data_IF_505735173480
#
_entry.id   IF_505735173480
#
_cell.length_a   1.000
_cell.length_b   1.000
_cell.length_c   1.000
_cell.angle_alpha   90.00
_cell.angle_beta   90.00
_cell.angle_gamma   90.00
#
_symmetry.space_group_name_H-M   'P 1'
#
loop_
_entity.id
_entity.type
_entity.pdbx_description
1 polymer ?
#
# COMPACT_ATOMS: atom_id res chain seq x y z
N UNK A 1 -20.55 20.33 -8.47
CA UNK A 1 -19.10 19.35 -8.88
C UNK A 1 -18.51 18.95 -7.79
N UNK A 2 -18.94 16.98 -7.70
CA UNK A 2 -18.94 16.40 -6.51
C UNK A 2 -17.36 15.69 -7.30
N UNK A 3 -16.44 16.24 -7.07
CA UNK A 3 -15.09 15.33 -7.24
C UNK A 3 -15.26 14.08 -6.13
N UNK A 4 -15.63 13.18 -7.26
CA UNK A 4 -16.50 11.62 -6.40
C UNK A 4 -14.95 11.19 -6.21
N UNK A 5 -13.98 10.98 -5.10
CA UNK A 5 -12.84 10.01 -4.84
C UNK A 5 -13.88 8.78 -4.99
N UNK A 6 -12.98 8.03 -5.66
CA UNK A 6 -13.35 6.01 -5.93
C UNK A 6 -13.36 5.40 -4.37
N UNK A 7 -14.87 5.10 -4.21
CA UNK A 7 -15.21 4.48 -2.93
C UNK A 7 -14.38 3.62 -2.66
N UNK A 8 -13.83 3.31 -1.36
CA UNK A 8 -12.56 2.42 -0.57
C UNK A 8 -13.25 1.40 0.38
N UNK A 9 -13.03 0.22 0.01
CA UNK A 9 -13.34 -1.25 0.87
C UNK A 9 -12.22 -1.60 1.47
N UNK A 10 -12.09 -2.53 2.78
CA UNK A 10 -11.71 -3.12 3.15
C UNK A 10 -11.79 -4.52 2.70
N UNK A 11 -10.43 -5.34 2.87
CA UNK A 11 -10.44 -6.50 2.27
C UNK A 11 -9.50 -7.49 3.01
N UNK A 12 -9.76 -8.43 3.73
CA UNK A 12 -8.94 -9.02 4.22
C UNK A 12 -8.54 -10.05 3.28
N UNK A 13 -6.89 -10.42 3.21
CA UNK A 13 -6.19 -11.19 1.77
C UNK A 13 -6.20 -12.86 2.33
N UNK A 14 -6.91 -13.84 1.62
CA UNK A 14 -6.87 -15.41 1.51
C UNK A 14 -5.91 -15.72 0.99
N UNK A 15 -5.41 -15.28 0.05
CA UNK A 15 -4.20 -15.80 -0.42
C UNK A 15 -3.01 -14.73 -0.79
N UNK A 16 -1.84 -15.06 -0.80
CA UNK A 16 -0.84 -14.28 -1.33
C UNK A 16 -0.90 -13.50 -2.76
N UNK A 17 -0.37 -12.57 -3.07
CA UNK A 17 -1.14 -12.35 -4.32
C UNK A 17 0.14 -11.17 -4.53
N UNK A 18 0.96 -10.89 -5.67
CA UNK A 18 1.63 -9.73 -6.20
C UNK A 18 1.03 -9.72 -7.43
N UNK A 19 0.35 -7.89 -7.43
CA UNK A 19 0.10 -6.94 -8.52
C UNK A 19 0.71 -5.76 -8.75
N UNK A 20 0.53 -4.96 -9.98
CA UNK A 20 1.06 -4.30 -10.04
C UNK A 20 1.03 -2.89 -9.23
N UNK A 21 0.02 -2.76 -8.57
CA UNK A 21 -0.74 -1.90 -7.61
C UNK A 21 -0.98 -1.78 -6.70
N UNK A 22 -0.72 -3.53 -5.98
CA UNK A 22 -0.95 -4.23 -4.73
C UNK A 22 -0.43 -5.39 -4.89
N UNK A 23 0.63 -4.93 -3.70
CA UNK A 23 0.78 -6.54 -2.91
C UNK A 23 0.08 -6.78 -1.48
N UNK A 24 -0.48 -8.14 -1.30
CA UNK A 24 -1.02 -8.57 -0.07
C UNK A 24 -0.15 -10.06 0.14
N UNK A 25 0.08 -9.96 1.47
CA UNK A 25 0.79 -11.37 2.30
C UNK A 25 -0.72 -11.31 2.82
N UNK A 26 -0.73 -13.44 2.83
CA UNK A 26 -2.00 -14.00 4.00
C UNK A 26 -2.20 -13.43 5.00
N UNK A 27 -3.72 -13.00 5.27
CA UNK A 27 -4.00 -12.53 6.40
C UNK A 27 -3.96 -10.70 5.98
N UNK A 28 -3.41 -9.81 5.46
CA UNK A 28 -3.07 -8.70 5.52
C UNK A 28 -4.81 -8.24 5.18
N UNK A 29 -5.06 -7.14 6.00
CA UNK A 29 -6.18 -6.23 5.65
C UNK A 29 -5.73 -4.84 4.79
N UNK A 30 -6.52 -4.53 3.47
CA UNK A 30 -5.96 -3.59 2.55
C UNK A 30 -7.31 -2.77 2.01
N UNK A 31 -7.30 -1.69 1.99
CA UNK A 31 -7.72 -0.90 1.81
C UNK A 31 -7.76 -0.33 0.04
N UNK A 32 -8.42 -0.90 -0.74
CA UNK A 32 -8.44 -1.33 -2.42
C UNK A 32 -9.77 -0.19 -2.93
N UNK A 33 -9.78 0.31 -4.03
CA UNK A 33 -10.98 0.66 -4.62
C UNK A 33 -12.00 -0.31 -4.71
N UNK A 34 -13.37 -0.35 -4.52
CA UNK A 34 -14.44 -0.98 -4.44
C UNK A 34 -14.98 -1.57 -5.83
N UNK A 35 -14.46 -1.08 -6.85
CA UNK A 35 -14.03 -2.13 -7.84
C UNK A 35 -13.00 -3.35 -7.95
N UNK A 36 -11.66 -2.96 -7.26
CA UNK A 36 -10.74 -3.63 -6.61
C UNK A 36 -11.27 -4.67 -5.95
N UNK A 37 -11.72 -4.62 -4.88
CA UNK A 37 -12.39 -5.20 -3.70
C UNK A 37 -13.02 -6.11 -4.09
N UNK A 38 -14.33 -5.99 -5.11
CA UNK A 38 -15.16 -6.86 -5.89
C UNK A 38 -14.73 -8.05 -6.39
N UNK A 39 -13.29 -7.85 -7.47
CA UNK A 39 -13.01 -8.48 -8.11
C UNK A 39 -11.71 -9.43 -7.32
N UNK A 40 -11.26 -8.85 -6.47
CA UNK A 40 -10.38 -9.81 -5.30
C UNK A 40 -11.79 -11.19 -4.56
N UNK A 41 -12.49 -10.45 -4.40
CA UNK A 41 -13.32 -11.58 -3.72
C UNK A 41 -13.98 -12.58 -4.81
N UNK A 42 -14.49 -11.77 -5.93
CA UNK A 42 -14.89 -12.90 -6.68
C UNK A 42 -14.19 -13.91 -7.09
N UNK A 43 -12.61 -13.31 -7.45
CA UNK A 43 -11.63 -14.39 -7.70
C UNK A 43 -10.94 -15.39 -6.51
N UNK A 44 -11.49 -14.99 -5.65
CA UNK A 44 -11.53 -15.88 -3.86
C UNK A 44 -10.03 -15.81 -3.36
N UNK A 45 -9.54 -14.19 -4.05
CA UNK A 45 -8.03 -13.82 -3.17
C UNK A 45 -8.19 -12.90 -1.99
N UNK A 46 -9.22 -12.27 -1.26
CA UNK A 46 -9.47 -11.97 -0.21
C UNK A 46 -10.91 -11.80 -0.29
N UNK A 47 -11.85 -11.81 1.17
CA UNK A 47 -12.83 -11.14 1.95
C UNK A 47 -13.09 -10.08 2.18
N UNK A 48 -14.50 -9.58 2.12
CA UNK A 48 -14.99 -8.35 2.84
C UNK A 48 -14.91 -8.63 4.49
N UNK A 49 -14.01 -6.74 4.65
CA UNK A 49 -13.41 -6.98 6.20
C UNK A 49 -13.71 -5.82 6.64
N UNK A 50 -15.17 -5.46 6.47
CA UNK A 50 -15.24 -3.81 6.89
C UNK A 50 -15.38 -3.82 8.33
N UNK A 51 -15.07 -4.41 9.40
CA UNK A 51 -14.81 -4.04 10.49
C UNK A 51 -13.25 -4.71 11.30
N UNK A 52 -12.38 -5.48 10.45
CA UNK A 52 -11.03 -5.57 10.55
C UNK A 52 -10.20 -4.53 10.73
N UNK A 53 -9.66 -4.40 12.08
CA UNK A 53 -8.57 -3.11 12.00
C UNK A 53 -7.53 -3.30 11.07
N UNK A 54 -7.26 -2.64 9.98
CA UNK A 54 -6.07 -2.84 8.84
C UNK A 54 -4.58 -2.83 9.54
N UNK A 55 -4.33 -4.20 9.80
CA UNK A 55 -3.11 -5.04 10.45
C UNK A 55 -2.57 -4.83 8.94
N UNK A 56 -1.49 -3.71 8.87
CA UNK A 56 -0.52 -3.35 7.65
C UNK A 56 -1.81 -2.06 7.22
N UNK A 57 -1.54 -0.62 7.97
CA UNK A 57 -1.37 0.72 7.78
C UNK A 57 0.25 0.15 7.58
N UNK A 58 0.61 0.86 5.68
CA UNK A 58 1.58 0.66 5.83
C UNK A 58 2.51 1.23 6.91
N UNK A 59 3.64 0.52 7.42
CA UNK A 59 4.82 0.88 8.47
C UNK A 59 4.62 2.69 8.25
N UNK A 60 4.37 3.59 9.11
CA UNK A 60 4.77 5.39 8.61
C UNK A 60 5.87 5.27 7.77
N UNK A 61 5.32 5.67 6.26
CA UNK A 61 6.55 6.21 5.58
C UNK A 61 7.38 6.73 6.38
N UNK A 62 8.17 6.53 6.94
CA UNK A 62 9.39 7.37 7.34
C UNK A 62 10.41 7.94 6.61
N UNK A 63 10.32 9.14 5.68
CA UNK A 63 10.70 9.80 4.82
C UNK A 63 12.33 10.28 5.87
N UNK A 64 13.25 9.92 4.66
CA UNK A 64 14.82 10.57 5.37
C UNK A 64 14.92 11.47 4.27
N UNK A 65 15.72 12.75 4.62
CA UNK A 65 16.57 13.43 3.87
C UNK A 65 17.48 12.99 3.77
N UNK A 66 18.01 13.38 2.24
CA UNK A 66 18.78 13.01 1.93
C UNK A 66 19.86 14.40 2.21
N UNK A 67 21.12 14.48 2.90
CA UNK A 67 21.96 15.07 3.12
C UNK A 67 22.61 15.60 1.85
N UNK A 68 22.98 15.07 0.88
CA UNK A 68 23.41 15.66 0.02
C UNK A 68 23.13 16.72 -1.30
N UNK A 69 21.51 16.29 -1.33
CA UNK A 69 20.44 17.05 -1.86
C UNK A 69 19.75 17.24 -1.72
N UNK A 70 19.04 17.20 -0.38
CA UNK A 70 18.02 17.05 0.24
C UNK A 70 16.10 16.75 -0.36
N UNK A 71 16.86 15.69 -0.57
CA UNK A 71 15.50 15.54 -1.24
C UNK A 71 14.90 14.44 -0.43
N UNK A 72 13.72 14.12 -0.70
CA UNK A 72 12.91 13.25 0.59
C UNK A 72 12.55 12.03 0.24
N UNK A 73 12.89 10.69 0.30
CA UNK A 73 13.35 9.79 0.08
C UNK A 73 12.77 8.49 1.14
N UNK A 74 12.37 7.21 0.47
CA UNK A 74 12.17 6.26 1.92
C UNK A 74 13.43 5.50 2.32
N UNK A 75 12.63 5.65 4.06
CA UNK A 75 14.13 5.23 4.92
C UNK A 75 14.74 3.51 4.36
N UNK A 76 14.01 3.04 3.12
CA UNK A 76 14.35 1.79 2.88
C UNK A 76 15.40 1.68 1.48
N UNK A 77 14.91 3.00 0.85
CA UNK A 77 15.64 3.27 -0.22
C UNK A 77 17.06 2.88 -0.38
N UNK A 78 18.10 2.71 0.83
CA UNK A 78 19.32 2.30 0.74
C UNK A 78 20.27 3.91 0.39
N UNK A 79 19.47 3.99 -0.87
CA UNK A 79 20.05 5.63 -2.29
C UNK A 79 19.20 6.35 -2.36
N UNK A 80 19.36 7.36 -2.52
CA UNK A 80 18.62 8.44 -2.91
C UNK A 80 18.40 8.38 -3.96
N UNK A 81 16.94 8.52 -4.50
CA UNK A 81 16.45 8.24 -6.39
C UNK A 81 16.69 9.72 -6.74
N UNK A 82 17.36 10.68 -6.59
CA UNK A 82 17.33 12.10 -7.08
C UNK A 82 19.17 12.19 -7.12
N UNK A 83 19.98 11.47 -6.29
CA UNK A 83 20.99 11.98 -6.72
C UNK A 83 22.56 10.64 -6.03
N UNK A 84 21.64 9.20 -6.38
CA UNK A 84 22.05 8.60 -6.56
C UNK A 84 23.07 8.54 -4.82
N UNK A 85 23.43 9.20 -3.69
CA UNK A 85 23.81 9.37 -2.56
C UNK A 85 23.50 8.27 -1.69
N UNK A 86 24.27 7.54 -1.05
CA UNK A 86 23.92 6.54 0.28
C UNK A 86 23.18 7.44 1.48
N UNK A 87 21.78 6.40 1.15
CA UNK A 87 21.48 7.52 2.54
C UNK A 87 21.12 6.82 3.87
N UNK A 88 22.13 7.33 4.75
CA UNK A 88 22.66 6.79 6.19
C UNK A 88 20.67 6.82 7.19
#
# INVERSE_FOLDING_TARGET
>A
MKLFGERRERVKILRPFASVDVTGNLGDVLEVPATRARELIAAGWAEAAPDAPVENAPTPFREVECRACFGLNSEYAGRCQHCGARLL
#
